data_IF_639356184758
#
_entry.id   IF_639356184758
#
_cell.length_a   1.000
_cell.length_b   1.000
_cell.length_c   1.000
_cell.angle_alpha   90.00
_cell.angle_beta   90.00
_cell.angle_gamma   90.00
#
_symmetry.space_group_name_H-M   'P 1'
#
loop_
_entity.id
_entity.type
_entity.pdbx_description
1 polymer ?
#
# COMPACT_ATOMS: atom_id res chain seq x y z
N UNK A 1 -30.59 -17.61 -8.32
CA UNK A 1 -31.16 -18.23 -7.83
C UNK A 1 -29.88 -18.12 -6.64
N UNK A 2 -30.98 -17.62 -5.37
CA UNK A 2 -30.82 -16.83 -4.12
C UNK A 2 -31.29 -17.97 -2.67
N UNK A 3 -30.14 -18.53 -2.38
CA UNK A 3 -31.08 -19.84 -1.46
C UNK A 3 -29.92 -19.82 0.17
N UNK A 4 -29.75 -19.10 0.45
CA UNK A 4 -28.82 -18.71 1.66
C UNK A 4 -29.13 -17.87 2.76
N UNK A 5 -30.87 -18.11 3.12
CA UNK A 5 -31.04 -17.29 4.28
C UNK A 5 -32.73 -17.21 4.79
N UNK A 6 -33.72 -17.63 4.09
CA UNK A 6 -35.29 -17.67 3.88
C UNK A 6 -35.46 -18.64 5.22
N UNK A 7 -34.47 -19.82 4.86
CA UNK A 7 -34.57 -21.46 5.67
C UNK A 7 -34.72 -21.19 7.37
N UNK A 8 -33.91 -20.55 7.74
CA UNK A 8 -33.48 -20.93 9.34
C UNK A 8 -33.97 -19.89 9.95
N UNK A 9 -34.44 -18.66 9.63
CA UNK A 9 -35.17 -17.73 10.32
C UNK A 9 -36.29 -18.26 11.56
N UNK A 10 -37.28 -19.67 10.91
CA UNK A 10 -38.23 -19.89 11.81
C UNK A 10 -37.98 -20.86 13.11
N UNK A 11 -36.46 -21.44 13.01
CA UNK A 11 -35.97 -22.38 13.95
C UNK A 11 -35.06 -21.56 15.48
N UNK A 12 -34.96 -20.12 15.37
CA UNK A 12 -34.08 -19.59 15.54
C UNK A 12 -35.49 -18.23 16.47
N UNK A 13 -35.39 -18.69 17.99
CA UNK A 13 -36.39 -17.97 18.90
C UNK A 13 -35.86 -16.67 19.02
N UNK A 14 -34.77 -16.17 18.46
CA UNK A 14 -33.69 -14.76 18.56
C UNK A 14 -34.81 -13.96 17.73
N UNK A 15 -35.69 -13.10 18.54
CA UNK A 15 -36.39 -12.14 18.30
C UNK A 15 -35.43 -10.25 18.11
N UNK A 16 -35.98 -9.45 17.27
CA UNK A 16 -35.57 -8.45 16.92
C UNK A 16 -33.95 -8.03 17.17
N UNK A 17 -33.03 -7.50 17.82
CA UNK A 17 -32.06 -6.96 17.68
C UNK A 17 -30.74 -8.07 17.28
N UNK A 18 -30.97 -9.23 18.16
CA UNK A 18 -29.74 -10.22 17.59
C UNK A 18 -30.51 -10.79 16.65
N UNK A 19 -31.28 -10.93 15.75
CA UNK A 19 -31.46 -11.20 14.36
C UNK A 19 -30.72 -10.46 13.36
N UNK A 20 -31.21 -9.17 13.32
CA UNK A 20 -30.09 -7.68 13.00
C UNK A 20 -28.88 -8.22 13.05
N UNK A 21 -28.56 -8.68 14.47
CA UNK A 21 -26.99 -8.43 14.79
C UNK A 21 -26.13 -10.17 13.82
N UNK A 22 -26.94 -11.23 13.88
CA UNK A 22 -26.65 -12.32 13.46
C UNK A 22 -26.82 -11.86 11.54
N UNK A 23 -27.97 -11.05 11.01
CA UNK A 23 -27.85 -10.34 9.96
C UNK A 23 -26.58 -10.00 9.07
N UNK A 24 -26.12 -8.86 9.75
CA UNK A 24 -24.93 -8.13 9.63
C UNK A 24 -23.63 -8.90 10.25
N UNK A 25 -23.56 -10.41 11.13
CA UNK A 25 -22.52 -10.75 10.39
C UNK A 25 -22.43 -11.44 9.35
N UNK A 26 -23.16 -12.15 9.14
CA UNK A 26 -23.25 -13.45 7.81
C UNK A 26 -23.38 -12.44 6.85
N UNK A 27 -23.74 -11.15 6.81
CA UNK A 27 -23.70 -10.03 5.48
C UNK A 27 -21.96 -9.79 5.29
N UNK A 28 -21.04 -9.60 6.86
CA UNK A 28 -19.99 -8.97 6.56
C UNK A 28 -18.83 -9.91 6.24
N UNK A 29 -19.58 -11.37 6.62
CA UNK A 29 -18.81 -12.60 6.21
C UNK A 29 -18.77 -12.82 4.69
N UNK A 30 -19.91 -13.17 4.54
CA UNK A 30 -20.44 -13.07 2.71
C UNK A 30 -19.70 -11.81 1.49
N UNK A 31 -19.39 -10.63 1.74
CA UNK A 31 -18.92 -9.44 1.60
C UNK A 31 -17.36 -9.94 2.14
N UNK A 32 -16.82 -10.58 2.80
CA UNK A 32 -15.09 -10.78 2.85
C UNK A 32 -15.04 -11.64 2.06
N UNK A 33 -16.05 -12.80 2.05
CA UNK A 33 -15.87 -14.25 1.08
C UNK A 33 -16.07 -13.72 -0.43
N UNK A 34 -16.67 -12.62 -1.02
CA UNK A 34 -16.41 -12.02 -2.43
C UNK A 34 -15.34 -11.14 -2.63
N UNK A 35 -14.83 -10.36 -1.66
CA UNK A 35 -13.15 -9.56 -1.52
C UNK A 35 -11.99 -10.62 -2.14
N UNK A 36 -12.34 -11.81 -1.30
CA UNK A 36 -11.23 -13.16 -0.90
C UNK A 36 -11.31 -13.78 -2.59
N UNK A 37 -12.97 -13.77 -2.68
CA UNK A 37 -12.45 -14.23 -4.40
C UNK A 37 -12.28 -13.24 -5.59
N UNK A 38 -12.54 -12.24 -5.46
CA UNK A 38 -11.76 -11.10 -6.06
C UNK A 38 -10.28 -10.67 -6.06
N UNK A 39 -10.06 -11.03 -5.16
CA UNK A 39 -8.23 -10.59 -4.95
C UNK A 39 -7.81 -12.53 -5.77
N UNK A 40 -7.98 -13.54 -5.43
CA UNK A 40 -7.92 -14.76 -6.34
C UNK A 40 -8.26 -14.84 -7.51
N UNK A 41 -9.08 -14.21 -7.79
CA UNK A 41 -9.68 -13.94 -9.64
C UNK A 41 -8.46 -12.91 -9.98
N UNK A 42 -7.62 -11.51 -9.32
CA UNK A 42 -7.15 -10.39 -9.87
C UNK A 42 -7.31 -9.44 -10.63
N UNK A 43 -8.51 -9.15 -10.27
CA UNK A 43 -9.27 -8.15 -10.21
C UNK A 43 -8.93 -6.81 -9.79
N UNK A 44 -8.82 -5.83 -10.67
CA UNK A 44 -7.84 -4.91 -10.47
C UNK A 44 -9.30 -3.47 -9.49
N UNK A 45 -10.10 -3.91 -9.77
CA UNK A 45 -11.23 -3.21 -8.64
C UNK A 45 -12.17 -4.24 -7.52
N UNK A 46 -11.53 -4.01 -6.65
CA UNK A 46 -12.30 -5.06 -5.02
C UNK A 46 -13.16 -4.03 -4.38
N UNK A 47 -13.74 -4.24 -3.94
CA UNK A 47 -14.75 -3.66 -3.21
C UNK A 47 -15.30 -3.56 -1.87
N UNK A 48 -14.30 -3.42 -1.99
CA UNK A 48 -14.00 -3.06 -0.16
C UNK A 48 -14.96 -2.62 1.27
N UNK A 49 -15.62 -1.59 0.39
CA UNK A 49 -16.12 -0.72 1.09
C UNK A 49 -17.55 -1.21 1.69
N UNK A 50 -18.23 -2.64 0.94
CA UNK A 50 -19.40 -3.02 1.46
C UNK A 50 -19.74 -3.36 2.56
N UNK A 51 -18.94 -3.59 3.57
CA UNK A 51 -19.22 -3.60 4.97
C UNK A 51 -17.72 -2.88 5.78
N UNK A 52 -18.28 -2.67 7.30
CA UNK A 52 -17.20 -2.20 7.88
C UNK A 52 -15.54 -3.07 8.15
N UNK A 53 -16.25 -4.95 8.31
CA UNK A 53 -15.18 -5.42 8.30
C UNK A 53 -14.09 -5.22 7.40
N UNK A 54 -14.58 -5.61 5.98
CA UNK A 54 -13.85 -5.06 4.74
C UNK A 54 -13.14 -4.04 4.67
N UNK A 55 -13.46 -3.07 5.13
CA UNK A 55 -12.87 -1.84 4.93
C UNK A 55 -11.73 -1.91 5.82
N UNK A 56 -11.92 -2.25 7.11
CA UNK A 56 -10.74 -2.09 8.55
C UNK A 56 -9.79 -3.25 7.40
N UNK A 57 -10.18 -4.54 7.06
CA UNK A 57 -9.41 -5.43 6.49
C UNK A 57 -8.56 -4.92 5.04
N UNK A 58 -9.08 -4.08 4.29
CA UNK A 58 -8.62 -3.41 3.47
C UNK A 58 -7.22 -3.64 3.00
N UNK A 59 -6.28 -2.98 3.88
CA UNK A 59 -4.93 -2.70 4.42
C UNK A 59 -4.46 -3.91 4.63
N UNK A 60 -4.78 -5.63 4.82
CA UNK A 60 -4.38 -6.29 4.64
C UNK A 60 -4.62 -7.02 3.67
N UNK A 61 -5.64 -6.92 2.76
CA UNK A 61 -6.21 -7.85 1.94
C UNK A 61 -5.89 -6.64 0.74
N UNK A 62 -5.87 -5.42 0.62
CA UNK A 62 -5.43 -5.20 -0.66
C UNK A 62 -3.88 -4.86 -1.47
N UNK A 63 -3.66 -4.84 -2.19
CA UNK A 63 -2.72 -4.31 -3.23
C UNK A 63 -2.76 -2.94 -3.08
N UNK A 64 -1.62 -3.33 -1.78
CA UNK A 64 -1.35 -0.93 -1.48
C UNK A 64 -0.53 -0.28 -2.64
N UNK A 65 0.41 -1.04 -3.24
CA UNK A 65 1.32 -1.00 -4.56
C UNK A 65 0.76 -0.70 -5.70
N UNK A 66 -0.83 -1.63 -6.18
CA UNK A 66 -1.24 -1.28 -7.49
C UNK A 66 -2.25 -0.09 -7.09
N UNK A 67 -2.58 0.13 -5.88
CA UNK A 67 -3.74 0.97 -6.03
C UNK A 67 -3.44 2.56 -5.47
N UNK A 68 -2.34 2.15 -4.72
CA UNK A 68 -1.73 3.54 -4.50
C UNK A 68 -0.71 4.48 -4.76
N UNK A 69 0.00 3.34 -4.92
CA UNK A 69 2.02 3.66 -5.35
C UNK A 69 1.91 3.47 -6.84
N UNK A 70 1.28 2.63 -7.64
CA UNK A 70 2.01 2.55 -9.08
C UNK A 70 1.33 3.83 -9.77
N UNK A 71 0.60 4.56 -9.77
CA UNK A 71 0.47 5.84 -10.30
C UNK A 71 1.09 6.75 -10.13
N UNK A 72 1.68 6.84 -8.38
CA UNK A 72 2.68 7.93 -7.99
C UNK A 72 4.10 7.84 -9.37
N UNK A 73 4.24 6.20 -8.98
CA UNK A 73 5.50 5.94 -10.17
C UNK A 73 5.24 6.26 -11.64
N UNK A 74 4.38 5.87 -12.35
CA UNK A 74 4.14 6.14 -13.25
C UNK A 74 4.04 7.92 -13.43
N UNK A 75 3.63 8.52 -12.56
CA UNK A 75 3.54 10.34 -12.81
C UNK A 75 4.92 10.57 -12.14
N UNK A 76 5.60 9.74 -11.58
CA UNK A 76 7.59 10.35 -11.57
C UNK A 76 8.27 10.07 -12.35
N UNK A 77 7.69 8.87 -13.04
CA UNK A 77 8.04 8.72 -14.88
C UNK A 77 8.01 9.90 -15.89
N UNK A 78 6.63 10.94 -15.65
CA UNK A 78 7.01 11.86 -16.71
C UNK A 78 6.88 13.11 -16.06
N UNK A 79 8.42 13.30 -15.00
CA UNK A 79 8.50 14.15 -14.44
C UNK A 79 8.49 14.79 -13.01
N UNK A 80 6.96 14.23 -12.49
CA UNK A 80 6.65 15.00 -11.32
C UNK A 80 7.47 14.61 -10.16
N UNK A 81 7.36 15.42 -9.03
CA UNK A 81 7.58 14.51 -7.57
C UNK A 81 7.04 13.85 -7.33
N UNK A 82 7.06 12.76 -6.60
CA UNK A 82 6.29 11.80 -5.86
C UNK A 82 7.15 11.61 -4.44
N UNK A 83 6.05 11.32 -3.21
CA UNK A 83 6.97 11.12 -2.04
C UNK A 83 5.68 10.36 -1.28
N UNK A 84 6.29 8.85 -0.72
CA UNK A 84 5.13 7.82 0.46
C UNK A 84 5.92 8.22 1.44
N UNK A 85 4.96 8.16 2.38
CA UNK A 85 5.02 8.77 4.15
C UNK A 85 4.16 7.00 4.60
N UNK A 86 4.97 6.26 5.27
CA UNK A 86 4.46 4.84 6.29
C UNK A 86 4.29 6.17 7.38
N UNK A 87 3.20 5.49 7.95
CA UNK A 87 3.35 6.64 9.65
C UNK A 87 2.29 5.64 10.19
N UNK A 88 2.39 5.28 11.29
CA UNK A 88 1.54 4.88 12.51
C UNK A 88 2.81 4.18 13.88
N UNK A 89 2.04 3.86 15.12
CA UNK A 89 2.83 3.32 16.21
C UNK A 89 4.04 2.82 16.16
N UNK A 90 4.94 2.01 16.58
CA UNK A 90 6.02 1.14 16.90
C UNK A 90 5.11 0.05 16.56
N UNK A 91 5.82 -0.90 16.00
CA UNK A 91 5.44 -1.94 15.34
C UNK A 91 3.84 -2.36 15.15
N UNK A 92 3.56 -1.08 13.93
CA UNK A 92 2.27 -0.76 12.94
C UNK A 92 2.53 -1.74 11.92
N UNK A 93 4.25 -2.18 11.50
CA UNK A 93 4.48 -2.55 10.01
C UNK A 93 4.70 -1.95 9.49
N UNK A 94 5.04 -0.46 10.08
CA UNK A 94 5.79 0.77 8.94
C UNK A 94 7.07 -0.21 7.83
N UNK A 95 7.85 -0.48 8.53
CA UNK A 95 9.26 -1.10 8.22
C UNK A 95 9.00 -2.11 7.24
N UNK A 96 7.97 -2.62 7.45
CA UNK A 96 7.29 -4.45 6.54
C UNK A 96 6.34 -3.36 5.77
N UNK A 97 6.39 -2.36 5.48
CA UNK A 97 5.17 -1.89 4.01
C UNK A 97 6.25 -1.85 3.35
N UNK A 98 7.24 -0.55 3.89
CA UNK A 98 8.46 -0.34 2.89
C UNK A 98 9.69 -1.14 2.39
N UNK A 99 9.90 -1.64 3.23
CA UNK A 99 11.33 -2.84 2.95
C UNK A 99 10.67 -4.17 2.76
N UNK A 100 9.73 -4.38 3.30
CA UNK A 100 9.44 -6.30 3.24
C UNK A 100 10.18 -7.04 4.16
N UNK A 101 10.15 -8.10 3.40
CA UNK A 101 11.12 -9.32 3.48
C UNK A 101 11.66 -10.25 2.15
N UNK A 102 12.19 -11.32 2.23
CA UNK A 102 12.52 -11.72 1.29
C UNK A 102 10.97 -12.60 0.47
N UNK A 103 10.21 -12.68 1.11
CA UNK A 103 9.19 -13.68 1.12
C UNK A 103 7.64 -12.61 0.28
N UNK A 104 8.36 -11.84 1.09
CA UNK A 104 7.31 -10.49 0.72
C UNK A 104 7.80 -9.31 0.77
N UNK A 105 8.18 -9.15 -0.63
CA UNK A 105 8.83 -7.28 -0.87
C UNK A 105 7.98 -6.32 -0.52
N UNK A 106 8.56 -5.52 0.04
CA UNK A 106 8.01 -4.07 0.42
C UNK A 106 7.49 -3.22 -0.93
N UNK A 107 7.21 -1.84 -0.17
CA UNK A 107 7.19 -1.19 -1.98
C UNK A 107 8.42 -0.71 -2.17
N UNK A 108 9.51 -0.58 -1.37
CA UNK A 108 11.13 -0.14 -1.84
C UNK A 108 11.54 -0.73 -3.37
N UNK A 109 11.27 -2.13 -2.75
CA UNK A 109 11.51 -3.29 -3.96
C UNK A 109 10.49 -3.32 -5.36
N UNK A 110 9.61 -3.36 -5.12
CA UNK A 110 8.19 -2.92 -5.70
C UNK A 110 8.81 -1.44 -6.85
N UNK A 111 8.60 -0.84 -5.93
CA UNK A 111 8.82 0.52 -7.09
C UNK A 111 10.10 0.20 -7.41
N UNK A 112 11.21 -0.62 -6.85
CA UNK A 112 12.77 -0.05 -8.22
C UNK A 112 12.55 -1.05 -8.92
N UNK A 113 11.84 -2.55 -9.28
CA UNK A 113 11.75 -3.10 -10.12
C UNK A 113 10.67 -2.31 -11.49
N UNK A 114 9.75 -1.93 -10.83
CA UNK A 114 9.10 -0.59 -12.09
C UNK A 114 9.93 0.42 -12.64
N UNK A 115 10.44 1.30 -12.18
CA UNK A 115 11.48 1.85 -12.05
C UNK A 115 12.22 1.34 -13.12
N UNK A 116 12.84 0.19 -12.91
CA UNK A 116 14.01 0.00 -14.08
C UNK A 116 13.66 -0.77 -15.16
N UNK A 117 11.98 -1.56 -15.06
CA UNK A 117 11.86 -2.21 -15.55
C UNK A 117 10.95 -1.04 -16.99
N UNK A 118 10.84 0.32 -16.16
CA UNK A 118 10.05 1.38 -17.18
C UNK A 118 11.53 2.15 -18.10
N UNK A 119 12.66 1.89 -17.77
CA UNK A 119 13.81 2.43 -18.34
C UNK A 119 14.63 1.36 -19.13
N UNK A 120 14.23 0.25 -18.70
CA UNK A 120 14.74 -0.57 -19.80
C UNK A 120 13.95 -1.27 -20.83
N UNK A 121 12.76 -0.63 -20.77
CA UNK A 121 11.57 -0.42 -22.09
C UNK A 121 11.50 0.60 -22.57
N UNK A 122 12.34 1.51 -22.39
CA UNK A 122 12.20 2.99 -23.31
C UNK A 122 13.74 3.23 -23.76
N UNK A 123 14.10 2.71 -25.16
CA UNK A 123 15.01 2.45 -25.51
C UNK A 123 15.64 4.03 -26.16
N UNK A 124 14.84 4.65 -26.51
CA UNK A 124 15.21 6.17 -26.74
C UNK A 124 15.33 7.27 -26.12
N UNK A 125 15.08 6.59 -24.41
CA UNK A 125 15.74 8.03 -23.79
C UNK A 125 16.86 7.60 -22.58
N UNK A 126 17.66 8.76 -22.57
CA UNK A 126 18.66 8.55 -21.15
C UNK A 126 18.26 8.81 -20.16
N UNK A 127 18.45 7.56 -18.97
CA UNK A 127 18.20 7.59 -17.28
C UNK A 127 19.60 8.24 -16.78
N UNK A 128 19.34 9.09 -15.78
CA UNK A 128 20.37 9.21 -14.90
C UNK A 128 19.53 8.69 -13.53
N UNK A 129 19.78 7.53 -12.74
CA UNK A 129 18.88 7.13 -11.58
C UNK A 129 20.31 7.35 -10.61
N UNK A 130 19.93 8.74 -9.47
CA UNK A 130 20.62 8.62 -7.89
C UNK A 130 19.73 8.14 -6.98
N UNK A 131 20.11 7.61 -6.17
CA UNK A 131 19.66 6.97 -4.39
C UNK A 131 19.98 7.87 -3.70
N UNK A 132 19.65 8.36 -2.44
CA UNK A 132 20.10 8.23 -1.21
C UNK A 132 19.41 7.38 -0.25
N UNK A 133 20.05 6.90 0.90
CA UNK A 133 18.82 6.44 1.59
C UNK A 133 19.43 6.95 3.23
N UNK A 134 18.58 7.71 3.94
CA UNK A 134 19.32 9.10 5.01
C UNK A 134 18.43 8.69 6.30
N UNK A 135 19.16 8.89 7.27
CA UNK A 135 18.02 8.84 8.34
C UNK A 135 18.19 9.86 9.14
N UNK A 136 17.33 10.34 9.72
CA UNK A 136 17.32 11.59 10.70
C UNK A 136 16.58 10.95 12.25
N UNK A 137 17.95 11.27 12.90
CA UNK A 137 17.74 10.71 14.89
C UNK A 137 18.22 11.82 15.10
N UNK A 138 17.11 12.14 16.03
CA UNK A 138 17.67 13.44 17.66
C UNK A 138 17.97 14.60 16.55
N UNK A 139 17.36 15.16 15.65
CA UNK A 139 18.18 16.63 14.73
C UNK A 139 19.13 16.29 14.00
N UNK A 140 19.68 15.15 14.27
CA UNK A 140 20.61 14.61 13.21
C UNK A 140 20.60 14.17 11.35
N UNK A 141 21.17 13.86 10.53
CA UNK A 141 20.97 13.56 9.52
C UNK A 141 22.10 12.52 9.27
N UNK A 142 22.04 11.23 9.10
CA UNK A 142 23.07 10.33 8.83
C UNK A 142 22.91 9.84 7.56
N UNK A 143 24.02 9.60 7.18
CA UNK A 143 23.97 9.03 5.56
C UNK A 143 24.24 6.98 6.14
N UNK A 144 23.24 6.51 5.37
CA UNK A 144 22.90 5.07 5.89
C UNK A 144 24.01 4.33 4.88
N UNK A 145 23.69 4.85 3.46
CA UNK A 145 24.97 4.43 2.67
C UNK A 145 26.53 4.16 2.74
N UNK A 146 26.42 5.43 3.15
CA UNK A 146 28.13 5.64 3.48
C UNK A 146 28.24 5.92 5.40
N UNK A 147 28.23 5.13 6.40
CA UNK A 147 28.41 5.26 7.86
C UNK A 147 29.62 6.05 7.95
N UNK A 148 30.71 6.87 7.17
CA UNK A 148 31.62 7.84 7.29
C UNK A 148 31.21 9.08 8.07
N UNK A 149 29.71 8.89 7.14
CA UNK A 149 29.32 10.23 6.31
C UNK A 149 28.19 10.69 7.61
N UNK A 150 28.34 11.23 9.08
CA UNK A 150 27.40 11.22 10.59
C UNK A 150 27.13 12.59 10.35
N UNK A 151 26.02 13.22 10.53
CA UNK A 151 25.64 14.51 11.00
C UNK A 151 25.55 16.02 9.88
N UNK A 152 25.16 15.23 8.97
CA UNK A 152 24.89 16.06 7.86
C UNK A 152 24.27 17.25 7.75
N UNK A 153 24.33 18.40 7.02
CA UNK A 153 23.91 19.49 7.15
C UNK A 153 22.96 19.90 6.19
N UNK A 154 22.03 20.15 6.25
CA UNK A 154 20.93 20.43 5.32
C UNK A 154 21.50 22.60 5.01
N UNK A 155 21.64 21.67 3.22
CA UNK A 155 22.24 23.17 2.52
C UNK A 155 21.14 23.21 0.66
N UNK A 156 20.80 24.40 1.12
CA UNK A 156 19.81 25.01 -0.38
C UNK A 156 20.70 24.85 -1.26
N UNK A 157 20.45 23.77 -2.48
CA UNK A 157 21.14 23.74 -3.72
C UNK A 157 20.40 25.65 -4.28
N UNK A 158 21.59 26.26 -4.61
CA UNK A 158 21.39 27.51 -5.20
C UNK A 158 21.60 27.05 -6.61
N UNK A 159 20.53 26.93 -7.56
CA UNK A 159 20.85 26.50 -9.08
C UNK A 159 21.35 28.23 -9.35
N UNK A 160 23.24 28.03 -9.75
CA UNK A 160 23.17 28.83 -11.18
C UNK A 160 22.18 29.18 -12.25
N UNK A 161 21.81 29.90 -12.72
CA UNK A 161 20.76 30.21 -13.43
C UNK A 161 21.60 29.88 -15.07
N UNK A 162 22.48 29.13 -15.34
CA UNK A 162 23.28 29.69 -16.45
C UNK A 162 22.87 30.83 -17.36
N UNK A 163 23.29 31.88 -17.55
CA UNK A 163 22.84 33.27 -18.11
C UNK A 163 23.22 33.12 -19.44
#
# INVERSE_FOLDING_TARGET
MDLAGSERVSLTKAAGERLKEGANINKSLSVLGNVIRQLSEGKEFISYRDSKLTRLLSQALGDVYGSVVKPLVDSFMEGFNATIFAYGQTSSGKTHTILGNKTDPGLFQLVSNQLFQHVADQVDKRYLIRCSYIEIYNEKINDLLDKSNQGLTMRRYQRKCAA
#
